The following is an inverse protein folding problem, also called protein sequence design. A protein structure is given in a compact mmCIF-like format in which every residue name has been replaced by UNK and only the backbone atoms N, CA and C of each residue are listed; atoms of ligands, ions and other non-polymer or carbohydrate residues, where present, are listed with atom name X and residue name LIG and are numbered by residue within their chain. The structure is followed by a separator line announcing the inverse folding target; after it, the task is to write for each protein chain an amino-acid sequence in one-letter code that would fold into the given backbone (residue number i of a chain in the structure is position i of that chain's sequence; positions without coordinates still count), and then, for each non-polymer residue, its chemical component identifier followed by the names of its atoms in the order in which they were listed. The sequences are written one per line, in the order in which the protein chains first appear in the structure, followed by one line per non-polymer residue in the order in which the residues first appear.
data_IF_449529782038
#
_entry.id   IF_449529782038
#
_cell.length_a   1.000
_cell.length_b   1.000
_cell.length_c   1.000
_cell.angle_alpha   90.00
_cell.angle_beta   90.00
_cell.angle_gamma   90.00
#
_symmetry.space_group_name_H-M   'P 1'
#
loop_
_entity.id
_entity.type
_entity.pdbx_description
1 polymer ?
#
# COMPACT_ATOMS: atom_id res chain seq x y z
N UNK A 1 11.66 14.42 -16.27
CA UNK A 1 12.25 14.24 -17.18
C UNK A 1 13.82 14.36 -17.42
N UNK A 2 14.44 14.16 -15.91
CA UNK A 2 15.50 14.48 -16.31
C UNK A 2 16.56 12.67 -16.15
N UNK A 3 15.74 11.76 -15.91
CA UNK A 3 16.03 10.67 -16.14
C UNK A 3 16.30 9.57 -17.53
N UNK A 4 15.63 10.64 -18.54
CA UNK A 4 15.58 10.62 -20.20
C UNK A 4 16.86 11.05 -20.68
N UNK A 5 17.63 11.54 -20.02
CA UNK A 5 19.45 11.71 -20.10
C UNK A 5 20.38 10.56 -19.93
N UNK A 6 19.70 10.19 -19.05
CA UNK A 6 20.88 8.51 -18.72
C UNK A 6 21.07 7.27 -19.37
N UNK A 7 22.22 7.06 -20.05
CA UNK A 7 22.09 5.68 -20.50
C UNK A 7 22.34 4.27 -19.36
N UNK A 8 21.60 3.22 -20.18
CA UNK A 8 21.77 2.46 -19.21
C UNK A 8 23.06 1.85 -18.62
N UNK A 9 24.49 2.36 -19.02
CA UNK A 9 25.72 2.26 -18.76
C UNK A 9 26.02 2.82 -17.35
N UNK A 10 24.84 4.00 -16.65
CA UNK A 10 24.93 3.85 -15.16
C UNK A 10 24.12 2.89 -14.09
N UNK A 11 23.60 1.91 -15.05
CA UNK A 11 23.14 1.10 -13.76
C UNK A 11 24.07 -0.23 -13.65
N UNK A 12 23.92 -0.03 -12.20
CA UNK A 12 24.71 -1.49 -11.77
C UNK A 12 24.17 -2.73 -11.75
N UNK A 13 25.03 -3.53 -12.47
CA UNK A 13 25.03 -5.55 -12.48
C UNK A 13 24.50 -5.47 -10.86
N UNK A 14 23.63 -5.98 -10.28
CA UNK A 14 23.07 -6.43 -9.29
C UNK A 14 22.73 -8.01 -9.43
N UNK A 15 23.21 -8.61 -7.92
CA UNK A 15 22.75 -10.04 -7.69
C UNK A 15 21.55 -9.94 -7.44
N UNK A 16 21.01 -11.50 -7.58
CA UNK A 16 19.52 -11.02 -6.42
C UNK A 16 19.81 -11.67 -5.15
N UNK A 17 21.21 -11.77 -4.93
CA UNK A 17 21.65 -12.08 -3.19
C UNK A 17 22.10 -10.52 -2.61
N UNK A 18 22.61 -10.17 -3.33
CA UNK A 18 22.43 -9.05 -3.21
C UNK A 18 21.91 -7.94 -2.13
N UNK A 19 22.33 -7.66 -0.84
CA UNK A 19 21.58 -6.78 -0.20
C UNK A 19 20.18 -5.53 -1.02
N UNK A 20 19.60 -5.19 -1.04
CA UNK A 20 18.73 -4.29 -1.15
C UNK A 20 18.50 -3.17 -0.09
N UNK A 21 18.17 -3.33 1.08
CA UNK A 21 18.27 -2.53 1.85
C UNK A 21 18.22 -2.83 3.33
N UNK A 22 18.22 -2.39 4.84
CA UNK A 22 18.69 -2.54 5.88
C UNK A 22 16.90 -1.87 6.39
N UNK A 23 16.77 -2.59 6.63
CA UNK A 23 15.18 -2.05 7.68
C UNK A 23 15.24 -2.19 8.87
N UNK A 24 14.73 -1.81 9.98
CA UNK A 24 14.41 -2.11 11.38
C UNK A 24 13.54 -2.47 11.72
N UNK A 25 13.42 -3.53 12.78
CA UNK A 25 12.64 -4.14 12.91
C UNK A 25 12.38 -3.96 14.73
N UNK A 26 10.89 -4.11 15.24
CA UNK A 26 10.51 -3.30 16.20
C UNK A 26 10.93 -3.96 17.66
N UNK A 27 11.97 -5.45 17.04
CA UNK A 27 12.16 -6.80 18.04
C UNK A 27 11.48 -6.85 19.41
N UNK A 28 10.63 -8.10 19.86
CA UNK A 28 10.51 -8.18 21.08
C UNK A 28 10.91 -8.21 22.23
N UNK A 29 12.40 -7.39 22.16
CA UNK A 29 13.54 -7.66 22.91
C UNK A 29 14.36 -6.20 23.41
N UNK A 30 13.21 -5.16 22.43
CA UNK A 30 13.70 -3.73 23.18
C UNK A 30 14.57 -2.85 22.32
N UNK A 31 15.36 -3.97 21.62
CA UNK A 31 16.33 -3.53 20.77
C UNK A 31 16.70 -3.35 19.20
N UNK A 32 15.93 -2.65 18.63
CA UNK A 32 15.65 -2.50 17.14
C UNK A 32 17.00 -3.36 16.31
N UNK A 33 16.68 -4.20 15.40
CA UNK A 33 17.13 -4.75 14.79
C UNK A 33 17.25 -4.83 13.34
N UNK A 34 18.22 -4.72 12.56
CA UNK A 34 18.61 -4.19 11.68
C UNK A 34 18.51 -5.43 10.61
N UNK A 35 17.36 -5.12 10.33
CA UNK A 35 16.94 -6.80 8.80
C UNK A 35 17.38 -6.42 7.36
N UNK A 36 17.95 -7.20 7.01
CA UNK A 36 19.14 -6.94 5.70
C UNK A 36 18.24 -7.83 4.49
N UNK A 37 17.59 -7.73 3.60
CA UNK A 37 16.54 -7.88 2.50
C UNK A 37 17.18 -7.76 1.43
N UNK A 38 17.41 -8.86 0.79
CA UNK A 38 17.56 -9.34 -0.53
C UNK A 38 17.03 -8.31 -1.77
N UNK A 39 17.78 -8.27 -2.81
CA UNK A 39 16.84 -7.87 -4.42
C UNK A 39 15.62 -9.11 -4.43
N UNK A 40 16.19 -10.27 -4.35
CA UNK A 40 15.22 -11.27 -4.00
C UNK A 40 14.36 -11.34 -3.20
N UNK A 41 14.43 -11.26 -2.22
CA UNK A 41 13.29 -11.09 -1.49
C UNK A 41 12.20 -9.93 -1.35
N UNK A 42 12.74 -8.77 -2.27
CA UNK A 42 12.06 -7.64 -3.12
C UNK A 42 10.97 -7.91 -3.60
N UNK A 43 11.44 -8.81 -4.61
CA UNK A 43 10.89 -9.35 -6.08
C UNK A 43 10.47 -10.12 -6.08
N UNK A 44 10.61 -11.28 -4.81
CA UNK A 44 9.59 -12.52 -4.90
C UNK A 44 8.14 -11.85 -3.99
N UNK A 45 8.35 -10.72 -2.69
CA UNK A 45 6.92 -10.37 -2.57
C UNK A 45 6.60 -9.21 -3.35
N UNK A 46 6.84 -8.81 -4.61
CA UNK A 46 6.36 -8.48 -6.08
C UNK A 46 5.39 -9.36 -6.53
N UNK A 47 6.06 -10.49 -7.45
CA UNK A 47 5.51 -11.61 -7.74
C UNK A 47 4.37 -12.27 -7.13
N UNK A 48 4.04 -12.37 -5.48
CA UNK A 48 3.67 -12.57 -4.69
C UNK A 48 2.14 -11.82 -4.87
N UNK A 49 2.62 -10.31 -4.79
CA UNK A 49 1.31 -10.17 -4.69
C UNK A 49 0.70 -9.67 -6.20
N UNK A 50 1.18 -9.62 -7.13
CA UNK A 50 0.88 -10.33 -8.51
C UNK A 50 -0.19 -11.06 -8.50
N UNK A 51 0.25 -12.17 -7.66
CA UNK A 51 -0.86 -13.22 -8.05
C UNK A 51 -2.20 -13.47 -7.15
N UNK A 52 -1.80 -12.81 -5.75
CA UNK A 52 -2.86 -12.27 -4.85
C UNK A 52 -4.17 -10.96 -5.46
N UNK A 53 -3.57 -10.25 -6.71
CA UNK A 53 -4.21 -9.32 -6.64
C UNK A 53 -4.06 -8.98 -8.66
N UNK A 54 -4.78 -10.05 -8.92
CA UNK A 54 -4.62 -10.51 -10.86
C UNK A 54 -5.29 -9.53 -11.04
N UNK A 55 -6.17 -8.64 -10.37
CA UNK A 55 -7.48 -7.45 -11.31
C UNK A 55 -6.44 -6.23 -10.97
N UNK A 56 -5.13 -6.08 -10.80
CA UNK A 56 -4.37 -4.64 -11.06
C UNK A 56 -4.21 -4.98 -12.18
N UNK A 57 -4.00 -3.40 -12.84
CA UNK A 57 -4.25 -3.37 -14.45
C UNK A 57 -3.26 -1.90 -14.42
N UNK A 58 -2.07 -2.23 -15.46
CA UNK A 58 -0.56 -0.95 -15.72
C UNK A 58 -1.83 0.38 -15.54
N UNK A 59 -0.87 1.07 -15.13
CA UNK A 59 -0.84 2.59 -14.78
C UNK A 59 -2.47 3.02 -14.14
N UNK A 60 -2.83 2.07 -13.17
CA UNK A 60 -3.70 2.02 -12.24
C UNK A 60 -2.96 2.83 -11.15
N UNK A 61 -3.57 3.53 -10.36
CA UNK A 61 -2.39 4.79 -9.38
C UNK A 61 -2.86 4.02 -7.94
N UNK A 62 -1.60 4.31 -7.57
CA UNK A 62 -1.68 4.06 -5.80
C UNK A 62 -1.23 5.17 -5.14
N UNK A 63 -1.95 5.66 -3.56
CA UNK A 63 -0.98 6.11 -3.22
C UNK A 63 -0.73 5.85 -1.72
N UNK A 64 0.91 6.33 -2.61
CA UNK A 64 1.89 6.25 -0.71
C UNK A 64 1.43 6.98 0.02
N UNK A 65 1.09 6.94 1.06
CA UNK A 65 1.26 7.86 1.74
C UNK A 65 1.80 6.98 3.65
N UNK A 66 2.17 5.51 3.42
CA UNK A 66 2.66 5.37 4.83
C UNK A 66 4.45 5.55 4.59
N UNK A 67 5.26 5.48 5.73
CA UNK A 67 6.66 6.09 5.54
C UNK A 67 7.41 5.06 4.74
N UNK A 68 8.41 5.53 3.67
CA UNK A 68 8.98 4.89 2.86
C UNK A 68 10.56 3.83 3.14
N UNK A 69 10.56 4.06 4.73
CA UNK A 69 11.74 3.83 5.30
C UNK A 69 11.06 2.49 6.48
N UNK A 70 9.83 2.07 6.28
CA UNK A 70 9.39 0.67 6.71
C UNK A 70 9.33 -0.17 5.35
N UNK A 71 9.34 -1.09 5.65
CA UNK A 71 8.71 -2.02 4.55
C UNK A 71 7.28 -2.40 3.65
N UNK A 72 6.23 -1.80 4.83
CA UNK A 72 5.11 -1.99 4.32
C UNK A 72 5.03 -0.95 3.46
N UNK A 73 5.76 0.57 3.55
CA UNK A 73 5.83 1.58 2.84
C UNK A 73 6.39 1.71 1.21
N UNK A 74 7.74 0.78 1.74
CA UNK A 74 8.59 0.67 0.96
C UNK A 74 8.42 -0.59 -0.08
N UNK A 75 7.67 -1.43 0.26
CA UNK A 75 7.67 -2.27 -0.65
C UNK A 75 6.11 -2.57 -1.01
N UNK A 76 5.49 -2.34 0.01
CA UNK A 76 4.00 -2.65 -0.72
C UNK A 76 3.40 -1.48 -1.23
N UNK A 77 3.31 -0.26 -0.78
CA UNK A 77 2.73 1.22 -1.42
C UNK A 77 3.99 1.66 -2.72
N UNK A 78 5.49 1.14 -2.92
CA UNK A 78 5.98 1.78 -3.97
C UNK A 78 7.07 0.91 -4.59
N UNK A 79 7.69 -0.23 -4.07
CA UNK A 79 8.13 -1.29 -4.54
C UNK A 79 6.85 -2.19 -5.98
N UNK A 80 6.22 -2.52 -5.16
CA UNK A 80 5.58 -3.72 -6.06
C UNK A 80 4.62 -3.10 -6.48
N UNK A 81 4.04 -1.77 -6.78
CA UNK A 81 3.36 -1.23 -7.44
C UNK A 81 4.08 -0.56 -9.28
N UNK A 82 5.10 -0.62 -8.74
CA UNK A 82 5.83 0.04 -9.97
C UNK A 82 6.55 -1.63 -10.22
N UNK A 83 6.25 -2.63 -10.26
CA UNK A 83 6.77 -3.67 -10.66
C UNK A 83 5.64 -4.31 -11.14
N UNK A 84 4.50 -3.62 -11.15
CA UNK A 84 3.08 -4.08 -11.56
C UNK A 84 2.74 -3.28 -12.66
N UNK A 85 3.68 -2.15 -13.08
CA UNK A 85 3.29 -0.49 -13.64
C UNK A 85 2.13 -0.16 -13.71
N UNK A 86 1.89 -0.07 -12.38
CA UNK A 86 1.09 0.96 -11.90
C UNK A 86 1.73 2.20 -11.75
N UNK A 87 0.89 3.84 -11.78
CA UNK A 87 1.48 4.73 -11.21
C UNK A 87 1.37 5.11 -9.72
N UNK A 88 2.52 5.64 -9.01
CA UNK A 88 2.71 5.73 -7.72
C UNK A 88 2.64 7.37 -7.28
N UNK A 89 1.52 7.32 -6.82
CA UNK A 89 1.37 9.05 -6.25
C UNK A 89 2.25 8.95 -4.87
N UNK A 90 3.13 9.79 -5.20
CA UNK A 90 4.36 10.35 -3.79
C UNK A 90 3.92 11.09 -2.18
N UNK A 91 3.22 10.83 -1.48
CA UNK A 91 2.87 11.77 -0.85
C UNK A 91 3.83 12.37 0.49
N UNK A 92 4.68 13.04 0.07
CA UNK A 92 6.15 12.95 0.70
C UNK A 92 5.89 13.08 2.63
N UNK A 93 4.45 13.48 3.05
CA UNK A 93 4.24 14.12 4.42
C UNK A 93 2.72 13.62 4.02
N UNK A 94 2.03 13.05 4.81
CA UNK A 94 0.51 13.10 5.38
C UNK A 94 0.18 13.45 6.23
N UNK A 95 -1.15 14.38 5.88
CA UNK A 95 -1.80 15.38 6.16
C UNK A 95 -3.15 15.18 6.19
N UNK A 96 -3.70 14.55 7.39
CA UNK A 96 -5.16 14.44 8.08
C UNK A 96 -6.43 15.66 7.19
N UNK A 97 -5.77 16.47 7.23
CA UNK A 97 -6.29 17.71 6.79
C UNK A 97 -6.42 17.98 5.25
N UNK A 98 -5.71 17.58 4.82
CA UNK A 98 -5.37 17.75 3.57
C UNK A 98 -5.94 16.77 2.73
N UNK A 99 -5.84 15.14 3.68
CA UNK A 99 -6.12 14.03 2.56
C UNK A 99 -7.39 14.00 1.44
N UNK A 100 -8.37 14.58 1.80
CA UNK A 100 -9.61 14.38 0.97
C UNK A 100 -9.30 14.82 -0.06
N UNK A 101 -8.47 16.45 -0.14
CA UNK A 101 -8.13 16.73 -1.25
C UNK A 101 -7.67 16.10 -2.15
N UNK A 102 -5.96 15.34 -1.82
CA UNK A 102 -5.38 14.61 -2.74
C UNK A 102 -5.75 13.60 -3.26
N UNK A 103 -7.02 12.72 -2.30
CA UNK A 103 -7.20 12.14 -3.02
C UNK A 103 -8.70 12.44 -4.10
N UNK A 104 -9.44 13.33 -4.03
CA UNK A 104 -10.02 14.51 -5.21
C UNK A 104 -9.52 14.14 -6.34
N UNK A 105 -8.20 14.87 -6.32
CA UNK A 105 -7.17 15.86 -6.80
C UNK A 105 -6.34 13.82 -8.02
N UNK A 106 -5.99 13.67 -7.51
CA UNK A 106 -5.47 12.22 -7.98
C UNK A 106 -6.28 10.93 -8.18
N UNK A 107 -7.78 10.90 -7.47
CA UNK A 107 -8.55 9.44 -7.93
C UNK A 107 -7.40 8.37 -7.76
N UNK A 108 -6.89 8.07 -6.75
CA UNK A 108 -6.21 6.87 -6.70
C UNK A 108 -7.21 5.61 -6.72
N UNK A 109 -7.04 4.48 -7.44
CA UNK A 109 -7.47 3.43 -7.78
C UNK A 109 -6.85 2.33 -6.63
N UNK A 110 -6.15 2.21 -5.72
CA UNK A 110 -5.70 1.61 -4.50
C UNK A 110 -4.99 2.61 -3.37
N UNK A 111 -5.51 2.68 -2.19
CA UNK A 111 -4.57 3.00 -0.67
C UNK A 111 -4.32 1.92 0.01
N UNK A 112 -3.38 2.13 0.63
CA UNK A 112 -2.46 1.12 1.65
C UNK A 112 -2.41 1.77 2.80
N UNK A 113 -3.18 1.15 3.85
CA UNK A 113 -2.60 2.19 5.11
C UNK A 113 -2.65 1.20 6.73
N UNK A 114 -3.13 2.06 8.05
CA UNK A 114 -2.86 1.64 8.91
C UNK A 114 -4.27 1.82 9.67
N UNK A 115 -4.96 1.10 10.80
CA UNK A 115 -6.35 1.67 10.76
C UNK A 115 -5.74 2.89 11.48
N UNK A 116 -5.07 3.70 12.12
CA UNK A 116 -5.08 5.16 12.61
C UNK A 116 -5.43 6.31 11.24
N UNK A 117 -5.00 5.82 10.16
CA UNK A 117 -4.90 6.99 9.29
C UNK A 117 -6.09 6.49 8.35
N UNK A 118 -7.02 5.31 8.88
CA UNK A 118 -8.88 5.14 8.55
C UNK A 118 -9.79 5.69 9.32
N UNK A 119 -9.31 5.97 10.40
CA UNK A 119 -9.97 6.73 11.82
C UNK A 119 -9.93 7.87 11.41
N UNK A 120 -8.13 8.76 11.11
CA UNK A 120 -8.43 10.58 10.99
C UNK A 120 -9.89 10.46 9.67
N UNK A 121 -9.39 9.56 8.67
CA UNK A 121 -10.33 9.56 7.37
C UNK A 121 -11.95 9.66 7.73
N UNK A 122 -12.27 8.84 8.24
CA UNK A 122 -13.22 8.88 9.07
C UNK A 122 -14.53 9.85 9.77
N UNK A 123 -13.14 10.06 10.18
CA UNK A 123 -13.44 11.83 11.23
C UNK A 123 -13.15 13.18 10.96
N UNK A 124 -12.89 12.60 9.15
CA UNK A 124 -13.05 14.52 8.55
C UNK A 124 -14.03 14.35 8.08
N UNK A 125 -14.95 15.53 8.65
CA UNK A 125 -16.01 16.14 7.86
C UNK A 125 -15.98 16.33 6.08
N UNK A 126 -14.54 16.41 5.99
CA UNK A 126 -14.31 17.29 4.51
C UNK A 126 -14.32 15.90 3.28
N UNK A 127 -14.73 14.76 3.92
CA UNK A 127 -14.44 13.36 3.11
C UNK A 127 -16.10 13.52 2.86
N UNK A 128 -17.15 14.43 3.16
CA UNK A 128 -18.39 14.34 2.99
C UNK A 128 -19.24 13.98 1.48
N UNK A 129 -18.33 14.95 0.61
CA UNK A 129 -18.77 15.16 -0.54
C UNK A 129 -17.19 14.30 -1.38
N UNK A 130 -16.48 13.26 -0.90
CA UNK A 130 -15.18 12.65 -1.58
C UNK A 130 -15.75 11.56 -2.19
N UNK A 131 -15.99 12.01 -4.13
CA UNK A 131 -16.20 10.34 -4.69
C UNK A 131 -15.07 9.80 -4.32
N UNK A 132 -15.18 8.31 -3.89
CA UNK A 132 -14.44 6.91 -4.02
C UNK A 132 -14.70 5.93 -5.04
N UNK A 133 -15.46 6.12 -6.23
CA UNK A 133 -16.27 5.17 -7.50
C UNK A 133 -15.01 4.58 -8.04
N UNK A 134 -13.88 5.53 -8.11
CA UNK A 134 -12.62 4.83 -8.73
C UNK A 134 -11.64 3.61 -7.79
N UNK A 135 -11.89 3.74 -6.31
CA UNK A 135 -11.43 2.76 -5.69
C UNK A 135 -11.15 1.79 -5.92
N UNK A 136 -10.53 0.99 -6.29
CA UNK A 136 -10.61 -0.85 -6.29
C UNK A 136 -10.28 -1.41 -5.42
N UNK A 137 -9.07 -1.21 -4.38
CA UNK A 137 -7.99 -1.72 -3.51
C UNK A 137 -7.91 -0.63 -2.16
N UNK A 138 -8.03 -1.27 -0.65
CA UNK A 138 -7.96 -0.56 -0.04
C UNK A 138 -7.73 -1.64 1.29
N UNK A 139 -6.34 -1.56 1.55
CA UNK A 139 -5.93 -2.70 2.50
C UNK A 139 -5.48 -2.01 3.90
N UNK A 140 -5.85 -2.47 4.98
CA UNK A 140 -4.92 -1.98 6.24
C UNK A 140 -4.11 -3.34 6.83
N UNK A 141 -2.80 -2.74 7.41
CA UNK A 141 -2.27 -3.97 8.24
C UNK A 141 -0.89 -2.80 9.04
N UNK A 142 -0.37 -3.45 9.70
CA UNK A 142 0.43 -2.94 11.00
C UNK A 142 0.27 -2.94 11.91
N UNK A 143 -1.23 -2.95 12.14
CA UNK A 143 -1.71 -2.77 13.71
C UNK A 143 -3.03 -3.38 13.51
N UNK A 144 -3.44 -4.23 14.12
CA UNK A 144 -4.66 -4.84 14.35
C UNK A 144 -5.99 -3.92 14.11
N UNK A 145 -6.90 -4.43 13.71
CA UNK A 145 -8.24 -3.72 13.26
C UNK A 145 -9.29 -4.24 13.65
N UNK A 146 -10.09 -3.80 14.39
CA UNK A 146 -11.24 -4.46 14.75
C UNK A 146 -12.49 -4.57 14.14
N UNK A 147 -13.32 -5.47 14.36
CA UNK A 147 -14.06 -5.49 13.25
C UNK A 147 -15.40 -4.38 13.12
N UNK A 148 -15.69 -3.53 14.54
CA UNK A 148 -16.54 -2.48 14.52
C UNK A 148 -15.67 -1.27 13.95
N UNK A 149 -14.37 -0.91 13.71
CA UNK A 149 -13.47 -0.61 12.66
C UNK A 149 -14.10 -0.97 11.14
N UNK A 150 -13.99 -2.61 10.67
CA UNK A 150 -13.33 -2.47 9.36
C UNK A 150 -15.39 -2.36 8.79
N UNK A 151 -15.99 -2.39 9.74
CA UNK A 151 -17.59 -2.33 9.58
C UNK A 151 -18.17 -0.82 9.19
N UNK A 152 -17.46 0.04 10.65
CA UNK A 152 -17.59 1.68 9.61
C UNK A 152 -17.10 2.16 8.30
N UNK A 153 -15.47 1.39 8.28
CA UNK A 153 -14.88 2.05 6.72
C UNK A 153 -15.94 0.90 5.86
N UNK A 154 -16.07 -0.24 5.82
CA UNK A 154 -17.10 -0.64 4.50
C UNK A 154 -18.13 0.28 4.27
N UNK A 155 -18.52 0.76 5.68
CA UNK A 155 -19.88 1.57 5.03
C UNK A 155 -19.88 3.19 4.53
N UNK A 156 -18.53 3.57 5.31
CA UNK A 156 -18.33 5.00 4.61
C UNK A 156 -17.67 4.80 3.08
N UNK A 157 -16.87 3.65 2.55
CA UNK A 157 -16.42 3.06 0.94
C UNK A 157 -17.65 3.43 0.36
N UNK A 158 -18.97 2.31 0.63
CA UNK A 158 -20.40 2.08 0.41
C UNK A 158 -20.79 3.42 0.01
N UNK A 159 -21.46 4.82 0.95
CA UNK A 159 -21.54 5.70 1.32
C UNK A 159 -20.63 6.76 0.05
N UNK A 160 -19.50 6.76 -0.47
CA UNK A 160 -18.73 7.50 -1.18
C UNK A 160 -18.63 6.59 -2.41
N UNK A 161 -19.75 5.38 -2.46
CA UNK A 161 -19.10 5.47 -4.52
C UNK A 161 -18.70 4.31 -4.78
N UNK A 162 -17.78 3.56 -3.70
CA UNK A 162 -16.66 2.84 -3.83
C UNK A 162 -17.37 1.12 -3.32
N UNK A 163 -17.22 0.34 -4.80
CA UNK A 163 -17.84 -1.11 -4.66
C UNK A 163 -16.76 -2.19 -4.23
N UNK A 164 -16.26 -1.73 -3.11
CA UNK A 164 -15.33 -2.59 -2.47
C UNK A 164 -15.18 -2.50 -0.66
N UNK A 165 -14.68 -3.45 -0.37
CA UNK A 165 -14.36 -3.95 0.99
C UNK A 165 -12.84 -3.51 1.75
N UNK A 166 -12.94 -3.09 2.60
CA UNK A 166 -11.16 -3.13 3.21
C UNK A 166 -10.91 -4.94 3.27
N UNK A 167 -9.35 -4.88 2.77
CA UNK A 167 -8.54 -5.98 2.92
C UNK A 167 -7.83 -5.89 4.30
N UNK A 168 -7.72 -6.82 4.81
CA UNK A 168 -6.64 -6.98 6.32
C UNK A 168 -5.70 -7.53 5.67
N UNK A 169 -4.27 -6.85 6.04
CA UNK A 169 -3.40 -7.65 5.70
C UNK A 169 -2.46 -7.82 7.22
N UNK A 170 -1.33 -9.14 7.16
CA UNK A 170 -0.23 -8.99 8.07
C UNK A 170 1.07 -9.22 7.44
N UNK A 171 1.62 -8.73 7.95
CA UNK A 171 3.15 -8.69 7.54
C UNK A 171 4.38 -8.67 8.52
N UNK A 172 5.82 -8.95 8.56
CA UNK A 172 6.73 -8.00 9.29
C UNK A 172 8.18 -8.34 8.35
N UNK A 173 8.98 -7.37 8.76
CA UNK A 173 10.17 -6.61 8.59
C UNK A 173 11.30 -7.40 7.87
N UNK A 174 10.88 -8.83 8.55
CA UNK A 174 11.86 -10.54 8.14
C UNK A 174 10.99 -10.55 7.09
N UNK A 175 10.26 -10.57 6.78
CA UNK A 175 9.39 -11.06 5.31
C UNK A 175 9.44 -10.08 4.19
N UNK A 176 10.20 -8.97 4.58
CA UNK A 176 9.72 -7.59 3.65
C UNK A 176 8.96 -7.02 3.25
N UNK A 177 7.46 -7.47 3.81
CA UNK A 177 6.15 -6.47 4.53
C UNK A 177 5.25 -7.42 4.40
N UNK A 178 4.49 -8.00 3.33
CA UNK A 178 3.29 -8.63 3.87
C UNK A 178 3.58 -10.25 3.42
N UNK A 179 2.70 -10.99 4.79
CA UNK A 179 3.18 -12.09 4.35
C UNK A 179 1.46 -12.68 3.97
N UNK A 180 0.54 -12.38 4.74
CA UNK A 180 -0.63 -12.86 4.55
C UNK A 180 -1.86 -11.63 3.99
N UNK A 181 -2.91 -12.09 3.37
CA UNK A 181 -4.05 -11.05 2.79
C UNK A 181 -5.41 -12.30 3.26
N UNK A 182 -6.46 -10.99 3.95
CA UNK A 182 -7.19 -11.85 3.64
C UNK A 182 -8.54 -11.28 2.28
N UNK A 183 -8.25 -12.54 1.32
CA UNK A 183 -8.54 -12.22 0.15
C UNK A 183 -10.54 -11.91 0.17
N UNK A 184 -10.85 -10.43 0.39
CA UNK A 184 -12.67 -10.59 0.59
C UNK A 184 -13.18 -10.63 -0.92
N UNK A 185 -13.80 -11.40 -1.29
CA UNK A 185 -14.69 -11.20 -2.55
C UNK A 185 -15.34 -10.19 -3.00
N UNK A 186 -15.57 -9.75 -4.26
CA UNK A 186 -15.91 -8.64 -4.56
C UNK A 186 -17.43 -8.77 -4.36
N UNK A 187 -18.34 -7.83 -4.11
CA UNK A 187 -19.73 -8.04 -3.75
C UNK A 187 -21.01 -8.40 -4.22
N UNK A 188 -20.46 -8.06 -5.73
CA UNK A 188 -21.20 -8.82 -6.85
C UNK A 188 -21.15 -10.65 -7.81
N UNK A 189 -20.03 -11.22 -7.22
CA UNK A 189 -19.64 -12.40 -7.36
C UNK A 189 -20.54 -13.57 -6.73
N UNK A 190 -21.99 -12.73 -6.74
CA UNK A 190 -22.78 -14.05 -6.84
C UNK A 190 -22.97 -14.62 -7.96
N UNK A 191 -22.09 -15.90 -8.26
CA UNK A 191 -22.45 -17.32 -8.84
C UNK A 191 -21.45 -18.24 -8.60
#
# INVERSE_FOLDING_TARGET
EKGKHYSNKVLVKTTKEQPAAILHSGGTTGKPKGIMLSNRNFNAECQQAGLVLPSIKPKEKIMTILPNFHGFGLCVSMHTPLCLRMEVILVPQFDAKRFHRDIQKYKPNALVGVPTLWEAMLSNKRFDDVDLSDLKYMVSGGDTMTNGMEEKINNFLHTHGANINITKGYGMTESVAATSYILVKPINDTK
#
